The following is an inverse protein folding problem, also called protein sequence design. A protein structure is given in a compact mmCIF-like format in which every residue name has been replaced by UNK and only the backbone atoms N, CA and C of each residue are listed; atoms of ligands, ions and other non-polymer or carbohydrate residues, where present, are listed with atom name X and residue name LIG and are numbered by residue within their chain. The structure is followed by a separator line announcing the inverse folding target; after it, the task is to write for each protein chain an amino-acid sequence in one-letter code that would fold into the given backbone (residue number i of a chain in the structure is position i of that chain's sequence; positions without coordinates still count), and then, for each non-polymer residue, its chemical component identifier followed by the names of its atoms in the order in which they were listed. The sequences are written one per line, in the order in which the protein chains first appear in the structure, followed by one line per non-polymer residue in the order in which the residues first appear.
data_IF_938805716551
#
_entry.id   IF_938805716551
#
_cell.length_a   1.000
_cell.length_b   1.000
_cell.length_c   1.000
_cell.angle_alpha   90.00
_cell.angle_beta   90.00
_cell.angle_gamma   90.00
#
_symmetry.space_group_name_H-M   'P 1'
#
loop_
_entity.id
_entity.type
_entity.pdbx_description
1 polymer ?
#
# COMPACT_ATOMS: atom_id res chain seq x y z
N UNK A 1 -20.67 -36.25 -15.10
CA UNK A 1 -18.92 -36.16 -15.50
C UNK A 1 -19.22 -35.32 -16.88
N UNK A 2 -19.00 -34.30 -17.08
CA UNK A 2 -18.75 -33.31 -18.13
C UNK A 2 -18.18 -32.19 -17.91
N UNK A 3 -17.45 -31.48 -16.63
CA UNK A 3 -17.25 -30.19 -16.64
C UNK A 3 -15.89 -29.79 -16.64
N UNK A 4 -15.28 -31.28 -16.77
CA UNK A 4 -13.65 -31.30 -17.02
C UNK A 4 -12.92 -30.84 -18.31
N UNK A 5 -14.15 -30.99 -19.28
CA UNK A 5 -13.63 -30.51 -20.47
C UNK A 5 -13.76 -29.00 -20.58
N UNK A 6 -14.48 -28.51 -20.29
CA UNK A 6 -14.63 -26.75 -20.13
C UNK A 6 -13.71 -25.92 -19.58
N UNK A 7 -13.14 -26.54 -18.82
CA UNK A 7 -11.69 -25.96 -17.95
C UNK A 7 -10.75 -25.85 -18.70
N UNK A 8 -10.72 -27.18 -20.09
CA UNK A 8 -9.82 -26.95 -21.03
C UNK A 8 -9.74 -26.16 -22.61
N UNK A 9 -10.62 -25.68 -22.61
CA UNK A 9 -10.90 -24.29 -23.70
C UNK A 9 -9.67 -23.01 -23.26
N UNK A 10 -9.58 -22.15 -24.13
CA UNK A 10 -8.78 -21.75 -24.24
C UNK A 10 -9.34 -20.45 -23.64
N UNK A 11 -10.70 -20.43 -23.94
CA UNK A 11 -11.15 -18.81 -23.26
C UNK A 11 -11.15 -19.05 -21.74
N UNK A 12 -11.33 -20.14 -21.19
CA UNK A 12 -11.56 -20.28 -19.60
C UNK A 12 -9.86 -19.45 -18.96
N UNK A 13 -9.04 -20.12 -19.94
CA UNK A 13 -7.47 -19.52 -19.69
C UNK A 13 -7.25 -18.11 -20.01
N UNK A 14 -8.39 -17.70 -20.78
CA UNK A 14 -7.78 -16.27 -21.04
C UNK A 14 -8.82 -15.44 -19.86
N UNK A 15 -9.92 -15.88 -19.23
CA UNK A 15 -10.39 -15.48 -18.18
C UNK A 15 -9.76 -15.50 -16.80
N UNK A 16 -8.81 -16.57 -16.21
CA UNK A 16 -7.79 -16.80 -15.66
C UNK A 16 -7.09 -15.88 -15.73
N UNK A 17 -6.24 -15.75 -16.88
CA UNK A 17 -4.85 -14.42 -17.10
C UNK A 17 -5.49 -13.27 -17.00
N UNK A 18 -6.80 -12.88 -17.35
CA UNK A 18 -7.37 -11.31 -17.22
C UNK A 18 -7.60 -11.31 -15.36
N UNK A 19 -7.85 -12.75 -14.74
CA UNK A 19 -8.63 -12.27 -13.49
C UNK A 19 -6.74 -11.96 -12.51
N UNK A 20 -6.02 -12.74 -13.14
CA UNK A 20 -4.33 -12.37 -12.35
C UNK A 20 -3.91 -11.18 -12.45
N UNK A 21 -4.24 -10.88 -13.88
CA UNK A 21 -4.00 -9.19 -14.15
C UNK A 21 -4.57 -8.47 -13.39
N UNK A 22 -5.93 -7.79 -13.34
CA UNK A 22 -6.80 -7.24 -12.69
C UNK A 22 -6.49 -7.28 -11.10
N UNK A 23 -6.20 -8.50 -10.59
CA UNK A 23 -5.46 -8.76 -9.25
C UNK A 23 -4.05 -8.04 -8.75
N UNK A 24 -3.30 -8.11 -10.13
CA UNK A 24 -2.18 -7.32 -9.84
C UNK A 24 -2.21 -5.77 -10.16
N UNK A 25 -2.96 -5.40 -11.12
CA UNK A 25 -3.06 -4.01 -11.12
C UNK A 25 -3.92 -3.58 -9.72
N UNK A 26 -4.98 -4.36 -8.91
CA UNK A 26 -5.55 -3.54 -7.98
C UNK A 26 -4.78 -3.50 -6.84
N UNK A 27 -3.06 -4.30 -6.87
CA UNK A 27 -2.17 -3.67 -5.79
C UNK A 27 -1.60 -2.65 -6.24
N UNK A 28 -1.41 -1.91 -7.39
CA UNK A 28 -0.84 -1.08 -8.46
C UNK A 28 -2.04 0.56 -7.77
N UNK A 29 -2.82 -0.06 -7.75
CA UNK A 29 -3.83 1.38 -7.63
C UNK A 29 -3.33 1.71 -6.06
N UNK A 30 -3.23 3.56 -6.52
CA UNK A 30 -2.56 4.04 -5.30
C UNK A 30 -3.83 4.05 -4.74
N UNK A 31 -4.15 3.51 -3.77
CA UNK A 31 -5.44 3.48 -2.30
C UNK A 31 -4.72 4.92 -2.04
N UNK A 32 -5.96 6.04 -1.81
CA UNK A 32 -6.09 7.71 -1.70
C UNK A 32 -5.31 7.35 -0.45
N UNK A 33 -4.08 7.92 -0.17
CA UNK A 33 -3.02 8.23 1.29
C UNK A 33 -3.47 8.97 2.23
N UNK A 34 -3.97 9.05 3.20
CA UNK A 34 -4.07 9.96 3.86
C UNK A 34 -2.93 10.12 5.05
N UNK A 35 -3.00 11.36 4.79
CA UNK A 35 -2.25 12.63 5.21
C UNK A 35 -1.72 12.44 6.46
N UNK A 36 -0.80 12.34 7.63
CA UNK A 36 -0.49 11.78 8.45
C UNK A 36 0.41 12.67 9.18
N UNK A 37 0.83 12.93 10.23
CA UNK A 37 1.62 13.87 10.92
C UNK A 37 2.96 12.52 10.86
N UNK A 38 4.51 14.02 10.34
CA UNK A 38 5.24 13.03 10.80
C UNK A 38 5.63 11.92 12.08
N UNK A 39 5.24 12.45 13.25
CA UNK A 39 5.64 11.58 14.84
C UNK A 39 5.23 10.39 14.34
N UNK A 40 3.71 10.29 14.25
CA UNK A 40 2.59 9.02 14.63
C UNK A 40 3.46 8.08 13.05
N UNK A 41 3.66 8.65 12.06
CA UNK A 41 4.47 7.98 11.11
C UNK A 41 5.45 7.17 11.02
N UNK A 42 6.33 7.67 12.12
CA UNK A 42 7.72 7.17 12.15
C UNK A 42 7.45 6.24 13.04
N UNK A 43 6.68 6.22 14.62
CA UNK A 43 6.16 5.76 14.97
C UNK A 43 6.08 4.27 14.43
N UNK A 44 5.07 3.89 13.80
CA UNK A 44 4.27 2.84 12.68
C UNK A 44 5.34 2.24 12.17
N UNK A 45 6.55 2.95 11.94
CA UNK A 45 7.53 2.37 11.15
C UNK A 45 8.33 1.85 12.10
N UNK A 46 8.54 2.26 13.38
CA UNK A 46 9.47 1.69 14.41
C UNK A 46 8.71 0.42 15.13
N UNK A 47 7.15 0.06 14.88
CA UNK A 47 6.41 -0.89 15.02
C UNK A 47 6.28 -2.12 14.53
N UNK A 48 7.55 -3.05 14.52
CA UNK A 48 7.71 -3.73 13.97
C UNK A 48 6.44 -5.21 13.77
N UNK A 49 5.94 -5.34 12.56
CA UNK A 49 4.65 -5.70 12.25
C UNK A 49 3.29 -5.08 12.29
N UNK A 50 3.42 -3.86 11.81
CA UNK A 50 2.30 -3.01 11.88
C UNK A 50 1.91 -2.84 10.38
N UNK A 51 3.22 -2.18 9.48
CA UNK A 51 3.55 -2.09 8.22
C UNK A 51 3.84 -3.55 7.22
N UNK A 52 3.15 -3.08 6.21
CA UNK A 52 3.16 -4.44 5.36
C UNK A 52 4.01 -3.98 3.73
N UNK A 53 3.80 -2.60 3.77
CA UNK A 53 4.93 -1.91 3.25
C UNK A 53 5.03 -0.73 3.12
N UNK A 54 6.50 -0.40 3.27
CA UNK A 54 6.80 1.16 2.95
C UNK A 54 7.11 2.12 1.68
N UNK A 55 6.74 2.80 1.17
CA UNK A 55 7.39 3.25 -0.05
C UNK A 55 7.85 4.83 -0.11
N UNK A 56 8.74 4.99 0.06
CA UNK A 56 9.70 6.19 -0.22
C UNK A 56 9.77 7.05 -1.25
N UNK A 57 9.21 8.57 -1.51
CA UNK A 57 9.27 9.10 -2.44
C UNK A 57 10.72 10.18 -2.32
N UNK A 58 12.39 10.02 -2.13
CA UNK A 58 12.79 10.79 -2.45
C UNK A 58 12.88 12.27 -2.88
N UNK A 59 12.21 12.22 -4.10
CA UNK A 59 11.84 14.15 -4.76
C UNK A 59 10.66 14.77 -3.84
N UNK A 60 10.04 13.70 -3.36
CA UNK A 60 9.00 14.66 -2.74
C UNK A 60 9.08 14.68 -1.03
N UNK A 61 10.38 14.41 -0.84
CA UNK A 61 10.49 13.42 0.81
C UNK A 61 9.21 13.05 1.67
N UNK A 62 8.20 12.30 0.83
CA UNK A 62 6.71 11.88 1.16
C UNK A 62 7.34 9.99 1.45
N UNK A 63 7.06 9.71 2.61
CA UNK A 63 6.98 8.51 2.53
C UNK A 63 5.15 7.71 2.69
N UNK A 64 5.09 7.18 1.69
CA UNK A 64 3.74 5.91 1.86
C UNK A 64 4.00 4.83 2.89
N UNK A 65 2.32 4.32 3.19
CA UNK A 65 2.78 3.22 4.08
C UNK A 65 1.67 2.85 4.14
N UNK A 66 1.95 1.15 3.40
CA UNK A 66 0.40 0.26 3.59
C UNK A 66 0.41 -0.61 4.84
N UNK A 67 -0.47 -0.34 5.96
CA UNK A 67 -0.76 -0.97 7.35
C UNK A 67 -1.65 -2.69 6.75
N UNK A 68 -1.23 -3.06 8.09
CA UNK A 68 -2.04 -4.17 7.73
C UNK A 68 -3.52 -3.89 8.34
N UNK A 69 -3.70 -3.34 9.23
CA UNK A 69 -4.75 -2.82 10.12
C UNK A 69 -5.08 -1.38 9.80
N UNK A 70 -6.12 -0.82 10.04
CA UNK A 70 -7.32 0.37 9.87
C UNK A 70 -6.31 1.17 11.02
N UNK A 71 -5.47 2.36 10.46
CA UNK A 71 -5.08 3.45 11.50
C UNK A 71 -5.98 3.98 12.34
N UNK A 72 -6.54 4.02 13.49
CA UNK A 72 -7.13 5.32 14.30
C UNK A 72 -6.70 6.25 14.58
N UNK A 73 -6.16 7.27 14.73
CA UNK A 73 -6.09 8.30 15.51
C UNK A 73 -7.05 9.13 16.12
N UNK A 74 -6.78 9.66 16.75
CA UNK A 74 -8.25 10.20 17.68
C UNK A 74 -9.49 9.88 17.51
N UNK A 75 -9.84 8.73 17.22
CA UNK A 75 -11.62 8.35 16.83
C UNK A 75 -11.50 8.43 15.44
N UNK A 76 -11.37 8.77 14.95
CA UNK A 76 -10.77 9.08 13.30
C UNK A 76 -10.31 7.61 12.56
N UNK A 77 -10.41 7.00 11.63
CA UNK A 77 -10.15 5.93 10.57
C UNK A 77 -9.43 6.63 9.50
N UNK A 78 -8.25 6.45 9.79
CA UNK A 78 -7.00 7.33 8.56
C UNK A 78 -7.03 6.05 7.56
N UNK A 79 -7.69 5.10 7.74
CA UNK A 79 -7.42 3.82 6.67
C UNK A 79 -6.11 2.93 6.85
N UNK A 80 -5.54 2.08 6.06
CA UNK A 80 -4.59 1.46 5.96
C UNK A 80 -3.48 1.83 4.64
N UNK A 81 -3.80 3.00 4.16
CA UNK A 81 -3.00 3.53 3.14
C UNK A 81 -2.97 5.47 3.89
N UNK A 82 -1.66 5.40 4.44
CA UNK A 82 -1.50 6.70 4.93
C UNK A 82 -0.23 7.08 4.61
N UNK A 83 0.02 8.58 4.40
CA UNK A 83 1.53 9.40 3.95
C UNK A 83 2.00 9.81 4.78
N UNK A 84 2.75 10.40 4.93
CA UNK A 84 3.76 11.48 5.95
C UNK A 84 4.92 12.04 5.05
N UNK A 85 4.96 13.21 5.47
CA UNK A 85 6.22 13.53 4.84
C UNK A 85 7.69 14.10 5.92
N UNK A 86 8.99 14.27 5.32
CA UNK A 86 10.04 14.33 6.05
C UNK A 86 10.56 15.22 5.60
N UNK A 87 11.04 16.18 6.86
CA UNK A 87 12.34 17.49 6.71
C UNK A 87 13.41 16.54 6.55
N UNK A 88 14.19 16.57 5.66
CA UNK A 88 15.71 16.20 6.15
C UNK A 88 16.28 17.67 6.67
N UNK A 89 16.79 17.61 7.79
CA UNK A 89 17.31 19.05 8.26
C UNK A 89 18.42 18.93 7.85
N UNK A 90 18.27 20.21 6.85
CA UNK A 90 19.31 21.19 6.18
C UNK A 90 21.13 21.06 6.91
N UNK A 91 21.59 19.93 6.68
CA UNK A 91 23.22 20.00 6.61
C UNK A 91 23.71 21.07 7.74
N UNK A 92 23.71 21.86 8.20
CA UNK A 92 24.18 23.31 8.40
C UNK A 92 25.59 22.57 9.39
N UNK A 93 26.40 22.52 7.90
CA UNK A 93 27.69 22.59 7.75
C UNK A 93 28.17 24.16 8.05
N UNK A 94 28.91 23.67 9.52
CA UNK A 94 29.67 25.73 9.70
C UNK A 94 30.68 25.02 9.55
#
# INVERSE_FOLDING_TARGET
MKAKNFLKGPGIWIVVVIGMLLLAFATLAPGGATRIDTQPGLELLAQSGKVEQAKIFDAENRVDLVLKDNLVIDGQDKGKNVQFFFVTPARRTW
#
